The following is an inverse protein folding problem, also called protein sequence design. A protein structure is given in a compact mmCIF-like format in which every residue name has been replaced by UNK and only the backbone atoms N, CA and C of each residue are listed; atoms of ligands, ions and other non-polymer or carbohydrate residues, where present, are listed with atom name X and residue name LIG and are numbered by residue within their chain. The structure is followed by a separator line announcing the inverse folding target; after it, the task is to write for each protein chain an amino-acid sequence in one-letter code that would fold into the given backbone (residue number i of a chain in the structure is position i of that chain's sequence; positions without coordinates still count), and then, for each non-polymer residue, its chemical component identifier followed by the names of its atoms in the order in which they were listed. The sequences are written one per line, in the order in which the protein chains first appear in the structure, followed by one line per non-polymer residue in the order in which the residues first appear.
data_IF_770855816531
#
_entry.id   IF_770855816531
#
_cell.length_a   1.000
_cell.length_b   1.000
_cell.length_c   1.000
_cell.angle_alpha   90.00
_cell.angle_beta   90.00
_cell.angle_gamma   90.00
#
_symmetry.space_group_name_H-M   'P 1'
#
loop_
_entity.id
_entity.type
_entity.pdbx_description
1 polymer ?
#
# COMPACT_ATOMS: atom_id res chain seq x y z
N UNK A 1 -0.21 13.46 22.31
CA UNK A 1 -0.44 12.06 21.76
C UNK A 1 -1.18 11.59 20.26
N UNK A 2 -0.63 10.73 19.61
CA UNK A 2 -1.00 9.89 18.48
C UNK A 2 -1.85 9.81 18.70
N UNK A 3 -3.14 9.67 18.03
CA UNK A 3 -4.35 8.87 18.03
C UNK A 3 -3.76 7.41 17.21
N UNK A 4 -3.63 6.40 17.56
CA UNK A 4 -3.37 5.25 16.91
C UNK A 4 -4.98 4.15 16.69
N UNK A 5 -5.59 4.48 17.16
CA UNK A 5 -6.98 3.69 17.33
C UNK A 5 -7.58 3.81 15.64
N UNK A 6 -7.47 4.62 14.88
CA UNK A 6 -8.42 3.97 13.55
C UNK A 6 -7.13 2.96 12.78
N UNK A 7 -6.16 2.75 13.17
CA UNK A 7 -4.91 1.27 12.68
C UNK A 7 -6.15 0.34 13.39
N UNK A 8 -6.39 0.17 14.72
CA UNK A 8 -7.12 -1.16 14.72
C UNK A 8 -8.34 -1.33 14.88
N UNK A 9 -9.20 -0.33 14.21
CA UNK A 9 -10.57 -0.62 14.23
C UNK A 9 -10.67 -0.80 13.23
N UNK A 10 -11.79 -1.49 12.80
CA UNK A 10 -12.57 -2.34 11.56
C UNK A 10 -13.57 -1.83 11.06
N UNK A 11 -12.68 -0.56 9.97
CA UNK A 11 -13.90 -0.06 9.15
C UNK A 11 -15.27 -0.05 8.73
N UNK A 12 -16.13 0.46 9.06
CA UNK A 12 -17.75 0.59 8.45
C UNK A 12 -17.87 0.53 6.72
N UNK A 13 -18.45 -0.48 5.96
CA UNK A 13 -18.85 -0.47 4.89
C UNK A 13 -19.60 1.14 4.36
N UNK A 14 -19.85 1.66 5.32
CA UNK A 14 -20.48 3.42 4.56
C UNK A 14 -19.06 4.23 4.92
N UNK A 15 -18.09 4.29 6.11
CA UNK A 15 -16.69 4.96 5.62
C UNK A 15 -16.44 4.69 4.97
N UNK A 16 -16.23 3.25 4.09
CA UNK A 16 -15.26 2.85 3.00
C UNK A 16 -15.99 3.62 1.87
N UNK A 17 -17.22 3.59 1.50
CA UNK A 17 -17.95 4.47 0.68
C UNK A 17 -17.54 5.77 0.24
N UNK A 18 -18.01 6.48 1.49
CA UNK A 18 -17.52 7.82 1.52
C UNK A 18 -16.00 7.90 1.14
N UNK A 19 -15.16 7.40 1.75
CA UNK A 19 -13.71 7.34 1.30
C UNK A 19 -13.45 7.42 -0.09
N UNK A 20 -14.07 6.40 -0.87
CA UNK A 20 -14.26 5.90 -1.90
C UNK A 20 -14.45 7.01 -2.44
N UNK A 21 -15.71 7.97 -2.17
CA UNK A 21 -16.18 8.71 -2.83
C UNK A 21 -15.21 10.38 -3.08
N UNK A 22 -14.82 10.63 -1.67
CA UNK A 22 -13.88 11.52 -2.02
C UNK A 22 -12.56 11.48 -2.73
N UNK A 23 -11.94 10.12 -2.60
CA UNK A 23 -10.81 9.64 -3.46
C UNK A 23 -11.01 9.78 -5.28
N UNK A 24 -12.09 9.89 -6.00
CA UNK A 24 -12.37 10.05 -7.27
C UNK A 24 -11.70 10.47 -8.18
N UNK A 25 -11.19 11.94 -7.66
CA UNK A 25 -10.53 12.86 -8.13
C UNK A 25 -8.36 13.03 -7.69
N UNK A 26 -8.17 12.10 -7.22
CA UNK A 26 -7.07 12.18 -6.44
C UNK A 26 -6.40 10.88 -6.88
N UNK A 27 -5.90 10.49 -8.40
CA UNK A 27 -5.21 9.09 -8.60
C UNK A 27 -4.21 9.11 -9.65
N UNK A 28 -2.98 9.26 -8.99
CA UNK A 28 -1.50 8.87 -9.62
C UNK A 28 -1.56 7.67 -9.75
N UNK A 29 -1.64 6.43 -11.18
CA UNK A 29 -1.55 5.11 -11.36
C UNK A 29 -0.42 4.69 -10.38
N UNK A 30 -0.87 4.07 -9.60
CA UNK A 30 -0.08 3.09 -8.62
C UNK A 30 0.09 1.82 -9.11
N UNK A 31 1.16 1.66 -9.54
CA UNK A 31 1.53 -0.30 -10.29
C UNK A 31 0.96 -1.05 -9.19
N UNK A 32 -0.08 -1.77 -8.54
CA UNK A 32 -0.13 -2.76 -7.76
C UNK A 32 0.84 -3.51 -8.18
N UNK A 33 1.52 -4.12 -7.09
CA UNK A 33 2.66 -5.19 -7.15
C UNK A 33 1.60 -6.08 -7.40
N UNK A 34 2.11 -7.46 -8.62
CA UNK A 34 1.45 -8.43 -8.66
C UNK A 34 1.87 -9.29 -7.31
N UNK A 35 1.06 -9.32 -6.69
CA UNK A 35 0.46 -10.75 -5.12
C UNK A 35 1.21 -12.19 -5.79
N UNK A 36 2.21 -12.91 -5.23
CA UNK A 36 2.05 -14.04 -5.36
C UNK A 36 1.57 -14.77 -5.46
N UNK A 37 0.61 -14.96 -5.31
CA UNK A 37 -1.20 -15.78 -5.52
C UNK A 37 -1.61 -15.17 -6.89
N UNK A 38 -1.71 -14.00 -7.09
CA UNK A 38 -2.11 -13.32 -8.72
C UNK A 38 -1.11 -14.30 -9.75
N UNK A 39 0.30 -14.14 -9.51
CA UNK A 39 0.88 -15.08 -9.98
C UNK A 39 0.95 -16.36 -11.18
N UNK A 40 0.68 -17.17 -9.51
CA UNK A 40 0.45 -17.99 -9.46
C UNK A 40 -0.92 -18.53 -10.24
N UNK A 41 -2.27 -17.80 -10.15
CA UNK A 41 -3.16 -18.39 -11.02
C UNK A 41 -3.20 -17.77 -12.02
N UNK A 42 -2.64 -16.71 -12.40
CA UNK A 42 -2.22 -16.42 -14.11
C UNK A 42 -1.27 -17.43 -14.68
N UNK A 43 -0.65 -17.80 -14.15
CA UNK A 43 0.45 -18.99 -14.74
C UNK A 43 0.15 -20.44 -14.62
N UNK A 44 -0.90 -20.66 -14.10
CA UNK A 44 -2.19 -21.99 -13.75
C UNK A 44 -3.20 -22.10 -14.96
N UNK A 45 -3.42 -20.30 -15.10
CA UNK A 45 -4.44 -20.29 -16.78
C UNK A 45 -4.07 -20.31 -17.60
N UNK A 46 -2.34 -19.92 -18.17
CA UNK A 46 -1.90 -20.20 -19.00
C UNK A 46 -1.43 -21.41 -19.40
N UNK A 47 -1.30 -21.83 -18.47
CA UNK A 47 -0.59 -23.22 -18.32
C UNK A 47 -2.00 -24.46 -18.96
N UNK A 48 -3.10 -24.21 -18.37
CA UNK A 48 -4.04 -25.05 -18.41
C UNK A 48 -4.92 -24.75 -20.22
N UNK A 49 -4.44 -23.28 -20.21
CA UNK A 49 -5.25 -22.68 -21.86
C UNK A 49 -4.13 -23.55 -22.43
N UNK A 50 -3.12 -23.60 -22.55
CA UNK A 50 -1.77 -24.44 -23.06
C UNK A 50 -2.36 -25.84 -23.39
N UNK A 51 -2.34 -26.42 -22.17
CA UNK A 51 -2.76 -27.84 -22.53
C UNK A 51 -3.75 -28.28 -23.28
N UNK A 52 -5.19 -27.66 -22.63
CA UNK A 52 -6.26 -27.22 -23.60
C UNK A 52 -6.42 -27.60 -24.94
N UNK A 53 -5.38 -26.78 -25.74
CA UNK A 53 -5.57 -26.36 -26.74
C UNK A 53 -4.25 -27.42 -27.74
N UNK A 54 -3.51 -28.10 -26.61
CA UNK A 54 -2.42 -29.01 -27.16
C UNK A 54 -3.88 -30.48 -27.37
N UNK A 55 -4.25 -30.61 -26.24
CA UNK A 55 -5.28 -31.82 -26.29
C UNK A 55 -6.27 -31.67 -27.48
N UNK A 56 -6.87 -30.59 -27.46
CA UNK A 56 -7.95 -30.44 -28.64
C UNK A 56 -7.08 -30.37 -29.61
N UNK A 57 -5.63 -30.20 -30.30
CA UNK A 57 -5.25 -29.94 -31.24
C UNK A 57 -4.59 -31.65 -31.89
N UNK A 58 -4.52 -32.52 -30.68
CA UNK A 58 -4.47 -34.14 -30.89
C UNK A 58 -5.12 -35.05 -31.09
N UNK A 59 -6.84 -34.54 -31.07
CA UNK A 59 -7.61 -35.07 -30.63
C UNK A 59 -8.42 -35.51 -30.09
N UNK A 60 -7.66 -35.52 -28.99
CA UNK A 60 -8.11 -35.80 -27.89
C UNK A 60 -9.75 -36.30 -27.48
N UNK A 61 -10.12 -36.91 -26.41
CA UNK A 61 -11.78 -37.51 -26.19
C UNK A 61 -12.33 -35.87 -25.50
N UNK A 62 -13.48 -35.71 -26.79
CA UNK A 62 -14.31 -34.40 -25.52
C UNK A 62 -14.29 -33.97 -24.22
N UNK A 63 -14.34 -35.11 -23.64
CA UNK A 63 -14.38 -35.07 -21.83
C UNK A 63 -13.27 -34.60 -21.17
N UNK A 64 -11.60 -35.16 -21.95
CA UNK A 64 -10.62 -34.10 -21.83
C UNK A 64 -10.25 -32.91 -22.08
N UNK A 65 -11.16 -32.38 -22.92
CA UNK A 65 -10.88 -30.73 -23.29
C UNK A 65 -11.77 -29.72 -22.52
N UNK A 66 -12.98 -30.76 -22.05
CA UNK A 66 -14.23 -29.98 -20.87
C UNK A 66 -13.51 -29.86 -19.68
N UNK A 67 -12.72 -30.80 -19.55
CA UNK A 67 -12.01 -31.02 -17.87
C UNK A 67 -10.87 -29.49 -18.31
N UNK A 68 -10.08 -29.12 -18.71
CA UNK A 68 -9.04 -28.41 -19.34
C UNK A 68 -9.91 -27.07 -19.04
N UNK A 69 -11.26 -26.65 -20.16
CA UNK A 69 -11.47 -25.69 -19.85
C UNK A 69 -12.33 -25.28 -19.09
N UNK A 70 -12.72 -26.07 -18.17
CA UNK A 70 -13.19 -25.89 -16.38
C UNK A 70 -12.03 -25.63 -15.85
N UNK A 71 -11.12 -26.35 -15.68
CA UNK A 71 -9.57 -25.99 -14.93
C UNK A 71 -9.23 -24.45 -15.47
N UNK A 72 -9.13 -24.33 -16.56
CA UNK A 72 -9.01 -22.71 -17.17
C UNK A 72 -9.71 -21.57 -16.41
N UNK A 73 -10.92 -22.33 -16.48
CA UNK A 73 -11.89 -21.13 -16.24
C UNK A 73 -11.73 -21.24 -14.11
N UNK A 74 -11.90 -21.95 -13.84
CA UNK A 74 -11.19 -22.30 -12.20
C UNK A 74 -9.96 -21.28 -11.89
N UNK A 75 -9.14 -21.88 -12.57
CA UNK A 75 -7.80 -20.51 -12.46
C UNK A 75 -8.46 -19.23 -12.88
N UNK A 76 -8.89 -18.66 -13.60
CA UNK A 76 -9.55 -17.46 -13.71
C UNK A 76 -9.86 -16.47 -12.62
N UNK A 77 -10.97 -17.67 -11.71
CA UNK A 77 -12.15 -16.91 -11.13
C UNK A 77 -11.15 -16.71 -10.01
N UNK A 78 -10.22 -17.69 -9.75
CA UNK A 78 -9.04 -17.57 -9.01
C UNK A 78 -8.15 -16.18 -8.47
N UNK A 79 -7.80 -15.86 -10.19
CA UNK A 79 -6.92 -14.71 -10.18
C UNK A 79 -7.88 -13.36 -10.00
N UNK A 80 -9.32 -13.29 -10.52
CA UNK A 80 -9.96 -12.39 -9.85
C UNK A 80 -10.23 -12.20 -8.91
N UNK A 81 -10.47 -13.28 -7.79
CA UNK A 81 -10.47 -13.11 -6.33
C UNK A 81 -9.29 -12.87 -5.94
N UNK A 82 -8.36 -13.44 -6.35
CA UNK A 82 -7.02 -12.53 -5.54
C UNK A 82 -6.72 -11.28 -5.74
N UNK A 83 -7.11 -11.02 -6.93
CA UNK A 83 -7.30 -9.56 -7.15
C UNK A 83 -7.75 -8.39 -6.47
N UNK A 84 -9.44 -8.80 -6.26
CA UNK A 84 -10.33 -8.19 -5.69
C UNK A 84 -9.90 -8.61 -4.00
N UNK A 85 -9.54 -9.53 -3.41
CA UNK A 85 -9.12 -9.51 -2.73
C UNK A 85 -7.99 -8.86 -1.97
N UNK A 86 -6.79 -8.44 -2.53
CA UNK A 86 -5.66 -7.98 -2.76
C UNK A 86 -5.86 -6.55 -2.77
N UNK A 87 -6.47 -5.65 -3.67
CA UNK A 87 -7.27 -4.59 -3.98
C UNK A 87 -7.74 -4.35 -2.63
N UNK A 88 -8.83 -5.18 -2.10
CA UNK A 88 -9.81 -4.84 -0.73
C UNK A 88 -8.51 -4.24 -0.01
N UNK A 89 -7.55 -5.43 0.22
CA UNK A 89 -6.71 -4.90 1.79
C UNK A 89 -6.00 -4.10 1.84
N UNK A 90 -5.54 -3.54 0.60
CA UNK A 90 -4.87 -2.56 0.41
C UNK A 90 -5.54 -0.91 0.29
N UNK A 91 -6.81 -0.68 -0.14
CA UNK A 91 -7.59 0.01 -0.14
C UNK A 91 -8.06 0.35 1.62
N UNK A 92 -8.20 -1.05 2.57
CA UNK A 92 -8.63 -0.83 3.87
C UNK A 92 -7.48 -0.66 4.41
N UNK A 93 -6.09 -1.06 4.15
CA UNK A 93 -5.14 -0.40 4.96
C UNK A 93 -5.07 1.66 4.69
N UNK A 94 -5.23 1.30 3.52
CA UNK A 94 -4.68 3.43 2.90
C UNK A 94 -6.10 3.95 3.39
N UNK A 95 -7.24 3.42 3.82
CA UNK A 95 -8.16 3.61 4.74
C UNK A 95 -7.90 4.37 5.89
N UNK A 96 -7.36 2.77 6.77
CA UNK A 96 -6.92 3.05 7.88
C UNK A 96 -5.75 4.16 8.23
N UNK A 97 -4.64 4.31 7.28
CA UNK A 97 -3.58 5.37 7.08
C UNK A 97 -3.91 7.21 7.02
N UNK A 98 -5.14 7.02 6.30
CA UNK A 98 -5.37 8.26 6.03
C UNK A 98 -6.88 8.67 7.41
N UNK A 99 -7.30 7.58 7.88
CA UNK A 99 -8.31 7.93 9.39
C UNK A 99 -7.44 8.26 10.63
N UNK A 100 -6.06 7.85 10.97
CA UNK A 100 -5.07 8.19 11.69
C UNK A 100 -4.45 9.73 11.03
N UNK A 101 -4.13 9.74 9.44
CA UNK A 101 -3.51 11.40 9.39
C UNK A 101 -4.32 12.05 10.19
N UNK A 102 -6.26 11.74 9.79
CA UNK A 102 -6.81 13.04 9.90
C UNK A 102 -7.07 13.19 11.43
N UNK A 103 -7.40 11.94 12.22
CA UNK A 103 -6.98 12.47 13.62
C UNK A 103 -5.91 12.97 14.03
N UNK A 104 -5.06 13.20 14.04
CA UNK A 104 -3.87 13.93 13.94
C UNK A 104 -3.45 15.25 13.40
N UNK A 105 -4.30 15.43 12.49
CA UNK A 105 -4.28 16.98 11.95
C UNK A 105 -3.24 17.17 11.17
N UNK A 106 -2.83 15.30 10.34
CA UNK A 106 -2.29 15.17 9.36
C UNK A 106 -3.00 14.96 7.89
N UNK A 107 -1.87 15.27 6.43
CA UNK A 107 -2.65 14.77 5.35
C UNK A 107 -1.91 13.67 4.85
N UNK A 108 -2.43 12.39 4.66
CA UNK A 108 -2.39 11.80 4.17
C UNK A 108 -2.12 11.58 2.32
N UNK A 109 -0.62 11.30 2.19
CA UNK A 109 -0.42 11.44 0.91
C UNK A 109 0.14 10.12 -0.02
N UNK A 110 -0.83 9.42 -0.56
CA UNK A 110 -0.09 8.08 -1.36
C UNK A 110 0.91 8.41 -3.01
N UNK A 111 1.77 8.19 -2.62
CA UNK A 111 2.88 8.12 -3.71
C UNK A 111 3.31 9.60 -4.13
N UNK A 112 3.67 10.66 -3.68
CA UNK A 112 4.21 11.52 -3.49
C UNK A 112 5.08 12.11 -4.65
N UNK A 113 5.27 12.77 -4.94
CA UNK A 113 6.34 12.67 -6.58
C UNK A 113 7.62 13.23 -6.35
N UNK A 114 8.02 14.12 -5.22
CA UNK A 114 8.92 14.39 -4.21
C UNK A 114 8.93 14.00 -2.64
N UNK A 115 10.19 13.41 -2.52
CA UNK A 115 10.13 13.50 -0.45
C UNK A 115 10.24 14.70 -0.58
N UNK A 116 10.10 15.29 0.98
CA UNK A 116 10.52 16.33 2.13
C UNK A 116 12.02 16.52 2.09
N UNK A 117 12.94 15.61 2.44
CA UNK A 117 14.38 16.00 2.10
C UNK A 117 14.90 15.77 1.49
N UNK A 118 15.49 16.99 0.98
CA UNK A 118 16.84 17.17 0.24
C UNK A 118 17.66 16.19 0.20
N UNK A 119 18.23 15.91 -0.88
CA UNK A 119 19.45 14.87 -1.58
C UNK A 119 18.99 13.71 -1.80
N UNK A 120 17.93 13.20 -1.04
CA UNK A 120 17.54 11.79 -1.39
C UNK A 120 16.93 11.70 -2.36
N UNK A 121 17.58 10.20 -3.00
CA UNK A 121 17.04 9.50 -4.45
C UNK A 121 16.39 9.00 -4.10
N UNK A 122 14.83 8.32 -3.40
CA UNK A 122 14.24 7.82 -3.53
C UNK A 122 14.27 7.16 -5.07
N UNK A 123 13.54 5.76 -4.91
CA UNK A 123 13.37 4.67 -6.36
C UNK A 123 13.22 5.62 -7.75
N UNK A 124 13.79 4.84 -9.12
CA UNK A 124 13.49 4.87 -9.71
C UNK A 124 11.79 4.35 -10.52
N UNK A 125 11.01 5.60 -10.40
CA UNK A 125 9.65 5.58 -10.54
C UNK A 125 8.83 6.84 -10.25
N UNK A 126 7.70 6.70 -10.96
CA UNK A 126 6.52 7.66 -10.50
C UNK A 126 5.73 7.63 -9.03
N UNK A 127 6.51 7.89 -7.96
CA UNK A 127 5.78 8.13 -6.99
C UNK A 127 6.61 7.76 -6.01
N UNK A 128 7.81 8.36 -5.57
CA UNK A 128 8.82 8.77 -4.99
C UNK A 128 8.84 8.13 -3.49
N UNK A 129 7.84 8.59 -2.73
CA UNK A 129 7.26 8.20 -1.50
C UNK A 129 6.24 7.25 -1.95
N UNK A 130 6.33 6.46 -1.02
CA UNK A 130 5.50 5.21 -1.35
C UNK A 130 4.30 5.85 -0.24
N UNK A 131 4.28 6.57 0.42
CA UNK A 131 3.57 7.14 1.58
C UNK A 131 3.89 8.30 2.24
N UNK A 132 3.51 9.21 2.09
CA UNK A 132 3.60 10.48 3.39
C UNK A 132 2.54 10.89 4.12
N UNK A 133 2.63 11.56 5.25
CA UNK A 133 2.13 12.46 6.17
C UNK A 133 2.44 13.47 6.36
N UNK A 134 2.06 14.44 6.08
CA UNK A 134 2.32 15.92 6.49
C UNK A 134 1.10 17.25 7.03
N UNK A 135 1.85 17.52 8.28
CA UNK A 135 1.13 18.68 8.54
C UNK A 135 1.58 19.45 9.90
N UNK A 136 0.79 19.82 10.80
CA UNK A 136 1.72 20.60 11.75
C UNK A 136 0.60 19.73 13.25
N UNK A 137 1.68 19.75 14.40
CA UNK A 137 1.47 18.73 15.72
C UNK A 137 1.83 20.10 16.44
N UNK A 138 1.01 20.89 17.35
CA UNK A 138 1.06 21.72 18.33
C UNK A 138 2.47 23.00 17.94
N UNK A 139 2.26 23.53 16.74
CA UNK A 139 2.66 24.21 16.12
C UNK A 139 3.97 24.18 15.20
N UNK A 140 4.53 23.03 15.35
CA UNK A 140 5.34 21.78 14.34
C UNK A 140 5.20 21.22 13.57
N UNK A 141 5.89 21.83 12.58
CA UNK A 141 5.56 21.34 11.46
C UNK A 141 6.16 19.73 11.12
N UNK A 142 5.53 18.65 10.41
CA UNK A 142 6.16 17.21 10.38
C UNK A 142 5.76 16.73 9.24
N UNK A 143 6.51 15.88 8.91
CA UNK A 143 6.44 15.32 7.16
C UNK A 143 7.10 14.25 7.72
N UNK A 144 5.93 13.10 7.76
CA UNK A 144 6.34 11.36 7.55
C UNK A 144 6.39 10.78 6.59
N UNK A 145 7.17 9.90 6.16
CA UNK A 145 6.90 9.44 4.67
C UNK A 145 8.04 8.15 4.66
N UNK A 146 7.51 6.80 4.22
CA UNK A 146 8.41 6.04 3.69
C UNK A 146 9.04 5.37 1.85
N UNK A 147 9.83 4.86 1.75
CA UNK A 147 10.73 5.29 0.71
C UNK A 147 11.06 3.61 0.22
N UNK A 148 11.53 3.41 -1.03
CA UNK A 148 12.07 1.91 -1.28
C UNK A 148 13.34 2.30 -1.77
N UNK A 149 14.37 1.35 -1.07
CA UNK A 149 15.95 1.53 -1.76
C UNK A 149 16.14 0.69 -2.99
N UNK A 150 17.14 0.98 -3.73
CA UNK A 150 17.96 0.02 -4.56
C UNK A 150 18.03 -1.35 -4.56
N UNK A 151 17.79 -1.33 -3.00
CA UNK A 151 18.51 -2.55 -2.56
C UNK A 151 17.18 -3.50 -2.81
N UNK A 152 15.76 -2.61 -2.73
CA UNK A 152 14.37 -2.81 -2.47
C UNK A 152 14.03 -3.23 -0.96
N UNK A 153 14.51 -2.91 -0.22
CA UNK A 153 14.07 -2.21 1.45
C UNK A 153 13.59 -0.95 1.37
N UNK A 154 12.69 -1.18 2.66
CA UNK A 154 11.62 -0.16 2.78
C UNK A 154 12.19 0.52 4.34
N UNK A 155 12.40 2.20 3.79
CA UNK A 155 12.98 2.71 4.98
C UNK A 155 11.66 3.88 4.94
N UNK A 156 12.15 4.69 6.86
CA UNK A 156 10.94 5.72 6.92
C UNK A 156 11.82 6.64 7.01
N UNK A 157 11.68 8.13 6.93
CA UNK A 157 12.29 9.19 7.46
C UNK A 157 10.96 10.56 7.87
N UNK A 158 11.14 10.99 8.78
CA UNK A 158 10.41 11.74 9.74
C UNK A 158 11.44 13.54 9.34
N UNK A 159 10.63 14.48 9.35
CA UNK A 159 11.16 15.96 9.30
C UNK A 159 10.51 16.21 10.31
N UNK A 160 11.13 16.81 11.37
CA UNK A 160 10.52 17.88 12.31
C UNK A 160 11.05 19.49 12.40
N UNK A 161 10.56 20.16 12.26
CA UNK A 161 10.52 21.43 11.87
C UNK A 161 11.88 21.56 11.15
N UNK A 162 11.90 21.10 10.01
CA UNK A 162 13.46 20.88 8.83
C UNK A 162 14.45 19.79 9.51
N UNK A 163 14.05 19.30 10.55
CA UNK A 163 15.32 17.79 10.88
C UNK A 163 14.79 16.77 10.14
N UNK A 164 15.67 16.28 9.58
CA UNK A 164 15.31 14.99 8.57
C UNK A 164 16.22 13.72 9.76
N UNK A 165 15.42 12.65 9.88
CA UNK A 165 16.31 11.70 10.25
C UNK A 165 15.28 10.39 9.90
N UNK A 166 16.08 9.42 9.38
CA UNK A 166 15.25 8.12 8.93
C UNK A 166 15.58 6.90 9.89
N UNK A 167 14.97 6.32 9.58
CA UNK A 167 13.57 5.23 10.60
C UNK A 167 13.84 3.94 9.87
N UNK A 168 14.86 3.07 9.30
CA UNK A 168 15.02 1.88 9.35
C UNK A 168 14.88 0.66 10.19
N UNK A 169 13.98 -0.97 9.55
CA UNK A 169 13.00 -0.80 9.35
C UNK A 169 11.89 0.00 9.34
N UNK A 170 10.64 0.20 8.35
CA UNK A 170 9.46 1.55 8.23
C UNK A 170 8.56 1.24 7.19
N UNK A 171 7.27 0.73 7.60
CA UNK A 171 6.28 1.10 6.53
C UNK A 171 5.20 1.47 7.23
N UNK A 172 5.07 1.95 8.00
CA UNK A 172 3.59 2.39 8.58
C UNK A 172 2.92 0.91 8.62
N UNK A 173 2.92 -0.31 8.53
CA UNK A 173 2.42 -1.19 8.58
C UNK A 173 1.82 -1.45 10.34
N UNK A 174 2.19 -1.12 11.08
CA UNK A 174 1.47 -1.54 12.60
C UNK A 174 2.23 -0.32 13.45
N UNK A 175 1.15 -0.72 14.86
CA UNK A 175 1.45 0.42 15.81
C UNK A 175 2.69 0.87 16.34
N UNK A 176 3.67 -0.19 15.96
CA UNK A 176 4.80 -0.25 16.84
C UNK A 176 5.89 0.83 15.61
N UNK A 177 5.37 0.82 14.19
CA UNK A 177 6.38 1.71 13.30
C UNK A 177 5.87 3.15 14.26
N UNK A 178 4.20 3.50 14.25
CA UNK A 178 4.01 4.42 14.51
C UNK A 178 4.20 5.28 15.86
N UNK A 179 4.26 4.36 16.45
CA UNK A 179 4.92 4.41 17.96
C UNK A 179 6.87 4.83 17.93
N UNK A 180 7.39 4.32 17.29
CA UNK A 180 9.22 4.66 16.82
C UNK A 180 8.98 6.05 16.21
N UNK A 181 7.84 6.46 15.45
CA UNK A 181 7.96 7.84 14.90
C UNK A 181 7.53 8.53 16.00
N UNK A 182 6.45 8.59 17.07
CA UNK A 182 5.87 9.19 18.28
C UNK A 182 7.18 9.82 18.77
N UNK A 183 8.07 8.49 19.03
CA UNK A 183 9.30 8.59 20.26
C UNK A 183 10.41 9.45 19.73
N UNK A 184 10.42 9.47 17.98
CA UNK A 184 11.22 10.13 17.55
C UNK A 184 10.57 11.98 17.47
N UNK A 185 9.56 12.10 17.64
CA UNK A 185 8.98 13.04 17.55
C UNK A 185 8.91 14.18 19.04
N UNK A 186 8.24 13.38 19.71
CA UNK A 186 7.52 13.49 20.94
C UNK A 186 8.67 14.63 22.18
N UNK A 187 10.58 14.19 21.93
CA UNK A 187 11.35 14.71 22.76
C UNK A 187 11.25 16.16 22.07
N UNK A 188 10.82 16.57 20.90
CA UNK A 188 11.82 17.75 20.10
C UNK A 188 10.46 18.47 20.05
N UNK A 189 8.66 18.07 20.32
CA UNK A 189 7.59 19.26 20.18
C UNK A 189 8.21 19.37 21.98
N UNK A 190 8.02 18.52 22.91
CA UNK A 190 8.52 19.23 24.10
C UNK A 190 9.37 20.26 24.60
N UNK A 191 10.13 20.09 23.61
CA UNK A 191 11.26 20.93 23.70
C UNK A 191 10.94 22.74 23.23
N UNK A 192 10.69 22.34 21.92
CA UNK A 192 9.50 23.63 21.27
C UNK A 192 8.51 24.01 21.93
N UNK A 193 8.33 23.88 23.37
CA UNK A 193 7.20 24.78 24.44
C UNK A 193 8.07 25.37 25.45
N UNK A 194 9.68 25.50 25.68
CA UNK A 194 10.32 26.28 26.64
C UNK A 194 10.50 27.54 26.49
#
# INVERSE_FOLDING_TARGET
MLDLRPLACRPTRSQLREHRRDRSGLHPRVRVRPCFGGVSYTALMVLFAAVTLGLRAWGAPPRLVIVGVVLSAGSALGAVLCARGTRLRTFVREYRLAAVAESNGLRYERGAASPGVPGLRFSDGPGRALRRFRGEIGGIAIEVGNYRRADGRVSGYTIVDGEASIVDPFDFATVDDWLRVSDAVTPRVAAGWS
#
